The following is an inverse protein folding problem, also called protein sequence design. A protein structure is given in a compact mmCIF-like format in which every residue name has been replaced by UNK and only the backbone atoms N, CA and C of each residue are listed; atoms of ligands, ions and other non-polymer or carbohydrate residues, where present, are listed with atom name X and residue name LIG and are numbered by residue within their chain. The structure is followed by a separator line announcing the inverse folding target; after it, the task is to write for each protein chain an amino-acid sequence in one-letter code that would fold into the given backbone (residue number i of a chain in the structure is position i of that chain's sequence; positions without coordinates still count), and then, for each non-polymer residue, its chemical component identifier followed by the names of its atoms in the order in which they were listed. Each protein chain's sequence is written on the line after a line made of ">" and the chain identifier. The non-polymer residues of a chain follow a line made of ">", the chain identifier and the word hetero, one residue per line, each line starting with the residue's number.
data_IF_567931557889
#
_entry.id   IF_567931557889
#
_cell.length_a   1.000
_cell.length_b   1.000
_cell.length_c   1.000
_cell.angle_alpha   90.00
_cell.angle_beta   90.00
_cell.angle_gamma   90.00
#
_symmetry.space_group_name_H-M   'P 1'
#
loop_
_entity.id
_entity.type
_entity.pdbx_description
1 polymer ?
#
# COMPACT_ATOMS: atom_id res chain seq x y z
N UNK A 1 -36.11 45.21 -36.05
CA UNK A 1 -35.49 45.33 -34.69
C UNK A 1 -34.77 44.27 -34.70
N UNK A 2 -33.62 44.51 -34.51
CA UNK A 2 -31.95 43.58 -33.50
C UNK A 2 -31.59 42.16 -34.29
N UNK A 3 -30.64 42.21 -34.53
CA UNK A 3 -29.88 40.90 -34.72
C UNK A 3 -29.72 39.55 -33.95
N UNK A 4 -29.08 38.61 -34.10
CA UNK A 4 -28.42 37.54 -32.97
C UNK A 4 -28.63 35.91 -33.67
N UNK A 5 -27.61 35.62 -34.89
CA UNK A 5 -26.63 34.60 -34.35
C UNK A 5 -27.13 33.84 -33.50
N UNK A 6 -26.31 32.67 -32.90
CA UNK A 6 -25.50 31.85 -33.48
C UNK A 6 -26.21 30.32 -34.06
N UNK A 7 -24.87 29.70 -35.13
CA UNK A 7 -25.21 28.40 -35.30
C UNK A 7 -24.15 27.76 -33.76
N UNK A 8 -24.66 26.37 -33.68
CA UNK A 8 -23.69 24.86 -33.72
C UNK A 8 -24.16 23.85 -33.55
N UNK A 9 -24.01 23.11 -34.03
CA UNK A 9 -24.01 21.74 -34.09
C UNK A 9 -22.09 21.57 -33.23
N UNK A 10 -22.56 20.30 -32.61
CA UNK A 10 -21.11 20.24 -32.10
C UNK A 10 -20.79 19.15 -31.10
N UNK A 11 -21.10 17.49 -31.34
CA UNK A 11 -20.48 16.66 -31.04
C UNK A 11 -20.70 15.87 -29.44
N UNK A 12 -21.65 15.33 -29.29
CA UNK A 12 -21.07 13.82 -28.34
C UNK A 12 -20.00 13.51 -27.85
N UNK A 13 -19.23 13.78 -28.11
CA UNK A 13 -18.05 12.84 -27.80
C UNK A 13 -18.07 12.10 -26.31
N UNK A 14 -18.89 11.30 -26.45
CA UNK A 14 -18.61 10.17 -24.94
C UNK A 14 -16.99 10.19 -24.89
N UNK A 15 -16.58 10.55 -24.16
CA UNK A 15 -15.30 10.26 -23.87
C UNK A 15 -14.41 8.84 -23.14
N UNK A 16 -14.27 8.32 -24.38
CA UNK A 16 -13.44 7.08 -24.77
C UNK A 16 -12.25 7.80 -23.96
N UNK A 17 -12.08 8.19 -23.06
CA UNK A 17 -10.69 8.34 -22.53
C UNK A 17 -10.72 6.52 -22.00
N UNK A 18 -10.28 5.89 -22.63
CA UNK A 18 -9.24 4.66 -22.41
C UNK A 18 -8.97 4.82 -21.22
N UNK A 19 -8.90 4.16 -20.58
CA UNK A 19 -7.90 3.86 -19.45
C UNK A 19 -7.02 3.99 -19.49
N UNK A 20 -6.11 5.04 -19.85
CA UNK A 20 -4.25 5.38 -19.28
C UNK A 20 -4.00 4.97 -18.34
N UNK A 21 -3.02 3.82 -17.86
CA UNK A 21 -2.36 3.50 -17.40
C UNK A 21 -1.69 4.47 -16.47
N UNK A 22 -1.86 5.53 -16.22
CA UNK A 22 -1.35 6.81 -15.31
C UNK A 22 -2.15 7.28 -13.98
N UNK A 23 -1.91 6.48 -13.52
CA UNK A 23 -1.99 6.28 -11.87
C UNK A 23 -0.83 6.97 -11.53
N UNK A 24 -0.44 7.58 -10.74
CA UNK A 24 0.50 8.35 -10.14
C UNK A 24 1.72 7.33 -9.55
N UNK A 25 2.99 7.34 -10.04
CA UNK A 25 3.55 6.23 -9.43
C UNK A 25 4.27 6.38 -8.35
N UNK A 26 4.10 5.68 -7.68
CA UNK A 26 4.08 5.47 -5.82
C UNK A 26 5.41 4.73 -5.66
N UNK A 27 6.77 5.63 -4.88
CA UNK A 27 7.69 4.90 -4.47
C UNK A 27 8.19 4.81 -3.29
N UNK A 28 8.58 3.61 -2.51
CA UNK A 28 8.26 3.16 -1.87
C UNK A 28 9.44 2.87 -1.41
N UNK A 29 10.37 3.50 -0.17
CA UNK A 29 11.84 3.64 -0.20
C UNK A 29 12.12 2.65 0.25
N UNK A 30 13.80 1.98 0.51
CA UNK A 30 14.08 0.86 1.07
C UNK A 30 13.79 1.86 3.08
N UNK A 31 13.70 0.84 3.85
CA UNK A 31 14.31 1.60 5.39
C UNK A 31 12.96 2.25 5.60
N UNK A 32 11.68 2.28 5.27
CA UNK A 32 9.92 2.90 5.48
C UNK A 32 9.38 1.40 6.23
N UNK A 33 8.67 2.24 7.18
CA UNK A 33 8.03 1.24 7.69
C UNK A 33 6.46 1.29 6.82
N UNK A 34 5.50 0.43 6.60
CA UNK A 34 4.44 0.33 5.62
C UNK A 34 3.68 -0.17 7.01
N UNK A 35 2.94 0.42 7.95
CA UNK A 35 1.76 0.12 8.89
C UNK A 35 0.36 -0.58 8.50
N UNK A 36 0.10 -1.47 8.79
CA UNK A 36 -1.20 -2.25 8.51
C UNK A 36 -1.80 -2.60 9.92
N UNK A 37 -3.32 -2.77 9.55
CA UNK A 37 -4.30 -3.05 10.74
C UNK A 37 -4.71 -4.44 9.93
N UNK A 38 -4.33 -5.44 11.23
CA UNK A 38 -4.49 -6.75 11.23
C UNK A 38 -6.16 -7.18 11.06
N UNK A 39 -6.61 -7.87 9.62
CA UNK A 39 -8.03 -8.24 9.23
C UNK A 39 -8.10 -9.73 9.42
N UNK A 40 -6.83 -10.26 8.80
CA UNK A 40 -7.13 -11.58 9.10
C UNK A 40 -5.22 -12.65 9.18
N UNK A 41 -5.65 -13.57 10.15
CA UNK A 41 -4.49 -14.37 10.67
C UNK A 41 -4.87 -15.41 10.03
N UNK A 42 -3.83 -16.38 9.67
CA UNK A 42 -3.72 -17.97 9.47
C UNK A 42 -1.75 -17.82 8.85
N UNK A 43 -1.80 -18.82 7.98
CA UNK A 43 -0.13 -18.97 7.57
C UNK A 43 0.11 -17.16 6.89
N UNK A 44 -0.74 -16.70 6.68
CA UNK A 44 -0.29 -14.78 6.15
C UNK A 44 -1.03 -14.32 7.09
N UNK A 45 -0.91 -12.97 7.46
CA UNK A 45 -1.32 -12.13 8.05
C UNK A 45 -1.70 -11.02 7.17
N UNK A 46 -3.06 -10.85 6.83
CA UNK A 46 -3.88 -9.96 5.72
C UNK A 46 -4.23 -8.69 6.64
N UNK A 47 -4.56 -7.51 5.74
CA UNK A 47 -4.60 -6.27 6.60
C UNK A 47 -4.70 -5.00 5.62
N UNK A 48 -5.27 -3.56 6.30
CA UNK A 48 -5.13 -2.72 5.26
C UNK A 48 -4.29 -1.76 5.35
N UNK A 49 -3.82 -0.88 4.98
CA UNK A 49 -2.38 0.14 5.17
C UNK A 49 -3.31 1.16 5.68
N UNK A 50 -2.62 1.42 6.93
CA UNK A 50 -2.90 2.79 7.35
C UNK A 50 -2.16 3.81 7.15
N UNK A 51 -2.28 4.93 7.02
CA UNK A 51 -1.88 6.36 6.99
C UNK A 51 -0.76 6.43 7.67
N UNK A 52 1.07 6.42 6.83
CA UNK A 52 2.05 6.73 7.91
C UNK A 52 2.17 8.00 8.31
N UNK A 53 1.89 7.89 9.44
CA UNK A 53 1.71 9.53 10.18
C UNK A 53 2.97 9.60 11.14
N UNK A 54 3.55 10.39 10.56
CA UNK A 54 4.96 11.04 11.43
C UNK A 54 6.00 10.82 11.71
N UNK A 55 6.56 9.73 10.91
CA UNK A 55 8.23 9.36 11.31
C UNK A 55 8.92 10.62 10.72
N UNK A 56 9.18 11.30 11.83
CA UNK A 56 10.19 12.28 12.09
C UNK A 56 11.11 12.94 11.04
N UNK A 57 11.21 11.63 10.15
CA UNK A 57 12.51 11.51 8.72
C UNK A 57 12.36 10.31 7.36
N UNK A 58 10.79 10.46 7.48
CA UNK A 58 10.72 9.78 6.25
C UNK A 58 9.95 10.18 4.99
N UNK A 59 10.85 11.01 4.23
CA UNK A 59 10.54 11.45 3.06
C UNK A 59 9.20 10.41 2.27
N UNK A 60 8.28 11.62 1.99
CA UNK A 60 7.22 11.15 1.09
C UNK A 60 5.23 10.45 1.60
N UNK A 61 4.71 11.32 0.69
CA UNK A 61 3.16 10.92 0.95
C UNK A 61 2.79 9.25 0.28
N UNK A 62 3.89 8.49 0.29
CA UNK A 62 3.40 7.34 -0.55
C UNK A 62 2.37 6.83 0.53
N UNK A 63 2.50 6.79 1.91
CA UNK A 63 1.52 6.05 2.81
C UNK A 63 0.30 6.14 2.80
N UNK A 64 0.56 7.29 2.22
CA UNK A 64 -1.27 8.23 2.06
C UNK A 64 -1.57 7.83 0.37
N UNK A 65 -1.14 7.62 -0.08
CA UNK A 65 -0.95 7.27 -1.64
C UNK A 65 -1.64 6.12 -1.79
N UNK A 66 -0.99 4.86 -0.60
CA UNK A 66 -1.59 3.77 -1.02
C UNK A 66 -2.78 3.31 -0.15
N UNK A 67 -2.84 4.01 0.62
CA UNK A 67 -4.13 3.94 1.06
C UNK A 67 -5.54 5.17 0.29
N UNK A 68 -5.95 5.88 -0.61
CA UNK A 68 -6.29 6.33 -0.99
C UNK A 68 -6.32 5.36 -2.23
N UNK A 69 -5.07 4.44 -2.48
CA UNK A 69 -5.42 3.54 -3.74
C UNK A 69 -6.35 2.18 -3.58
N UNK A 70 -6.23 2.23 -2.07
CA UNK A 70 -7.25 1.42 -1.46
C UNK A 70 -6.48 -0.12 -1.30
N UNK A 71 -5.14 0.22 -0.92
CA UNK A 71 -3.97 -0.99 -0.91
C UNK A 71 -4.52 -1.69 -0.03
N UNK A 72 -3.95 -3.15 -0.17
CA UNK A 72 -4.35 -4.25 1.21
C UNK A 72 -2.41 -4.82 0.87
N UNK A 73 -2.27 -5.36 2.06
CA UNK A 73 -0.96 -5.76 2.20
C UNK A 73 -1.30 -7.27 2.90
N UNK A 74 -0.37 -8.28 2.71
CA UNK A 74 -0.13 -9.97 2.81
C UNK A 74 0.93 -9.86 3.51
N UNK A 75 1.10 -10.66 4.82
CA UNK A 75 2.66 -11.23 4.81
C UNK A 75 3.03 -12.41 5.38
N UNK A 76 3.55 -13.49 4.51
CA UNK A 76 3.82 -14.88 4.78
C UNK A 76 4.53 -14.65 5.99
N UNK A 77 4.11 -15.66 7.07
CA UNK A 77 4.68 -15.61 8.11
C UNK A 77 5.32 -17.59 8.41
N UNK A 78 6.06 -17.02 9.35
CA UNK A 78 6.45 -18.62 9.70
C UNK A 78 6.88 -18.58 11.25
N UNK A 79 6.63 -19.75 12.16
CA UNK A 79 6.90 -19.20 13.38
C UNK A 79 8.33 -19.65 13.71
N UNK A 80 9.57 -18.70 14.27
CA UNK A 80 11.01 -18.59 14.87
C UNK A 80 11.05 -19.39 16.40
N UNK A 81 11.19 -20.38 16.48
CA UNK A 81 11.58 -21.30 17.54
C UNK A 81 12.83 -20.11 18.18
N UNK A 82 13.90 -19.66 17.36
CA UNK A 82 15.02 -19.21 18.33
C UNK A 82 14.50 -17.87 18.83
N UNK A 83 13.86 -16.82 18.26
CA UNK A 83 13.42 -15.27 18.35
C UNK A 83 11.89 -15.91 19.55
N UNK A 84 11.22 -16.71 19.66
CA UNK A 84 10.13 -17.03 20.18
C UNK A 84 9.13 -16.03 19.52
N UNK A 85 9.01 -16.09 18.30
CA UNK A 85 8.00 -14.83 16.89
C UNK A 85 7.86 -14.84 15.80
N UNK A 86 6.45 -15.08 15.24
CA UNK A 86 6.27 -14.95 14.07
C UNK A 86 7.31 -14.01 13.27
N UNK A 87 7.62 -14.36 12.30
CA UNK A 87 9.03 -13.50 11.11
C UNK A 87 8.20 -13.91 9.87
N UNK A 88 8.30 -12.62 8.74
CA UNK A 88 7.96 -12.43 7.72
C UNK A 88 9.08 -11.67 6.91
N UNK A 89 9.81 -12.20 5.49
CA UNK A 89 10.74 -11.53 4.77
C UNK A 89 10.42 -11.10 3.36
N UNK A 90 8.50 -11.03 3.96
CA UNK A 90 8.02 -10.88 1.88
C UNK A 90 6.67 -10.10 2.06
N UNK A 91 6.45 -9.43 1.77
CA UNK A 91 4.51 -9.24 1.70
C UNK A 91 4.39 -8.76 0.08
N UNK A 92 2.73 -9.55 0.24
CA UNK A 92 2.13 -9.07 -0.91
C UNK A 92 1.50 -7.54 -0.80
N UNK A 93 1.63 -7.04 -2.14
CA UNK A 93 0.81 -5.60 -1.91
C UNK A 93 -0.44 -5.49 -3.39
N UNK A 94 -1.27 -5.47 -2.98
CA UNK A 94 -2.38 -5.43 -4.02
C UNK A 94 -3.03 -4.06 -3.90
N UNK A 95 -3.48 -3.33 -5.07
CA UNK A 95 -3.71 -1.93 -4.91
C UNK A 95 -5.12 -2.26 -6.03
N UNK A 96 -5.54 -1.38 -5.99
CA UNK A 96 -6.85 -1.23 -7.49
C UNK A 96 -6.04 -0.66 -8.67
N UNK A 97 -6.40 -1.43 -9.61
CA UNK A 97 -5.76 -1.11 -11.07
C UNK A 97 -4.53 -1.55 -10.88
N UNK A 98 -3.51 -2.47 -10.31
CA UNK A 98 -2.50 -2.82 -10.19
C UNK A 98 -1.87 -4.14 -10.40
N UNK A 99 -1.50 -4.98 -10.71
CA UNK A 99 -0.81 -5.89 -10.60
C UNK A 99 -0.07 -6.29 -9.04
N UNK A 100 -0.31 -7.66 -8.69
CA UNK A 100 0.16 -8.08 -7.67
C UNK A 100 1.52 -7.72 -7.38
N UNK A 101 2.17 -6.49 -6.51
CA UNK A 101 3.54 -6.74 -6.56
C UNK A 101 4.15 -6.75 -5.08
N UNK A 102 5.45 -7.87 -5.23
CA UNK A 102 6.07 -8.24 -3.88
C UNK A 102 7.09 -7.34 -3.75
N UNK A 103 7.24 -7.34 -2.11
CA UNK A 103 7.80 -6.23 -1.23
C UNK A 103 8.74 -7.14 -0.65
N UNK A 104 10.50 -6.74 -0.72
CA UNK A 104 10.77 -7.27 0.24
C UNK A 104 11.03 -6.78 1.30
N UNK A 105 11.35 -7.05 2.81
CA UNK A 105 11.14 -6.45 3.98
C UNK A 105 11.50 -7.44 5.23
N UNK A 106 10.66 -7.21 6.38
CA UNK A 106 10.48 -7.59 7.26
C UNK A 106 9.66 -7.20 8.40
N UNK A 107 8.77 -8.17 8.94
CA UNK A 107 8.04 -8.17 10.23
C UNK A 107 8.76 -7.80 11.66
N UNK A 108 7.94 -6.44 11.90
CA UNK A 108 8.80 -5.97 12.67
C UNK A 108 7.53 -5.63 14.16
N UNK A 109 7.83 -5.44 15.40
CA UNK A 109 7.04 -4.96 16.61
C UNK A 109 6.77 -3.58 16.57
N UNK A 110 6.09 -3.26 17.16
CA UNK A 110 6.56 -1.27 17.11
C UNK A 110 7.05 -0.78 18.33
N UNK A 111 8.22 -1.82 18.74
CA UNK A 111 9.50 -1.01 19.33
C UNK A 111 11.01 -1.49 17.62
N UNK A 112 10.18 -1.78 17.17
CA UNK A 112 11.35 -2.08 15.76
C UNK A 112 11.98 -3.57 15.75
N UNK A 113 11.88 -4.52 17.06
CA UNK A 113 12.32 -5.90 16.87
C UNK A 113 11.68 -6.46 15.93
N UNK A 114 12.74 -7.56 15.50
CA UNK A 114 12.42 -8.50 14.05
C UNK A 114 10.78 -9.25 14.76
N UNK A 115 10.01 -9.53 14.04
CA UNK A 115 8.83 -10.19 13.78
C UNK A 115 8.04 -10.36 15.35
N UNK A 116 6.74 -10.46 15.27
CA UNK A 116 5.66 -10.38 16.56
C UNK A 116 5.22 -11.84 17.26
N UNK A 117 5.30 -11.40 18.59
CA UNK A 117 5.03 -12.82 19.13
C UNK A 117 3.46 -12.80 19.60
N UNK A 118 2.92 -11.65 19.67
CA UNK A 118 1.50 -12.21 20.21
C UNK A 118 0.99 -11.32 18.51
N UNK A 119 -0.39 -11.94 18.39
CA UNK A 119 -1.07 -11.55 17.03
C UNK A 119 -2.79 -11.62 17.24
N UNK A 120 -3.95 -10.61 17.10
CA UNK A 120 -4.64 -10.76 17.20
C UNK A 120 -5.35 -10.09 16.15
N UNK A 121 -6.46 -10.18 15.63
CA UNK A 121 -7.38 -9.11 14.49
C UNK A 121 -7.35 -7.60 15.29
N UNK A 122 -6.98 -7.44 14.23
CA UNK A 122 -7.04 -5.40 14.38
C UNK A 122 -5.70 -4.75 15.19
N UNK A 123 -4.81 -5.77 15.78
CA UNK A 123 -3.54 -5.30 15.31
C UNK A 123 -2.85 -4.44 14.39
N UNK A 124 -1.88 -3.44 15.11
CA UNK A 124 -1.09 -2.90 14.13
C UNK A 124 0.19 -3.36 14.01
N UNK A 125 0.61 -3.76 12.64
CA UNK A 125 1.90 -4.35 12.38
C UNK A 125 2.75 -3.17 11.80
N UNK A 126 3.59 -3.84 11.74
CA UNK A 126 4.83 -2.60 10.47
C UNK A 126 5.82 -4.00 9.73
N UNK A 127 5.64 -3.07 8.43
CA UNK A 127 6.87 -3.87 7.54
C UNK A 127 7.59 -2.74 7.46
N UNK A 128 8.80 -3.74 7.43
CA UNK A 128 10.02 -2.65 7.14
C UNK A 128 10.73 -3.18 5.45
N UNK A 129 10.63 -2.34 5.22
CA UNK A 129 10.97 -2.31 3.04
C UNK A 129 12.63 -2.23 3.51
N UNK A 130 12.99 -2.94 3.15
CA UNK A 130 14.55 -3.45 2.85
C UNK A 130 14.91 -2.93 1.00
N UNK A 131 14.12 -3.14 0.03
CA UNK A 131 14.26 -2.62 -0.94
C UNK A 131 13.58 -1.58 -1.59
N UNK A 132 13.94 -0.94 -2.03
CA UNK A 132 13.04 0.73 -2.73
C UNK A 132 12.40 -0.36 -4.11
N UNK A 133 11.25 -0.04 -3.92
CA UNK A 133 10.00 -0.49 -5.23
C UNK A 133 9.53 0.81 -5.99
N UNK A 134 9.24 1.12 -7.60
CA UNK A 134 7.97 1.93 -7.62
C UNK A 134 6.64 1.28 -8.14
N UNK A 135 5.44 1.63 -7.70
CA UNK A 135 4.45 1.24 -7.99
C UNK A 135 4.13 1.87 -9.23
N UNK A 136 2.97 1.83 -10.40
CA UNK A 136 2.77 2.38 -11.51
C UNK A 136 1.80 2.30 -11.63
#
# INVERSE_FOLDING_TARGET
>A
MSFGKLELLGIAAFVMAGCTETGPKITIPAGSHIVMKLNYIGDSLIGDLLPVSNLKNEPTDFGKELVERHCSMGITTEWNDNLDRHVGTSAALVCDGVEHLELEGELVDAQGAIGQRDLTLGDQINFLVKKTVTIK
#
